data_IF_029164161678
#
_entry.id   IF_029164161678
#
_cell.length_a   1.000
_cell.length_b   1.000
_cell.length_c   1.000
_cell.angle_alpha   90.00
_cell.angle_beta   90.00
_cell.angle_gamma   90.00
#
_symmetry.space_group_name_H-M   'P 1'
#
loop_
_entity.id
_entity.type
_entity.pdbx_description
1 polymer ?
#
# COMPACT_ATOMS: atom_id res chain seq x y z
N UNK A 1 24.20 -1.59 -5.84
CA UNK A 1 22.83 -1.13 -7.24
C UNK A 1 22.67 0.24 -7.24
N UNK A 2 21.87 0.82 -8.36
CA UNK A 2 22.10 1.79 -8.61
C UNK A 2 20.64 2.57 -7.29
N UNK A 3 20.66 3.71 -6.94
CA UNK A 3 19.43 3.91 -5.92
C UNK A 3 18.21 4.23 -6.72
N UNK A 4 18.37 4.65 -7.90
CA UNK A 4 17.22 4.45 -9.08
C UNK A 4 16.05 3.06 -8.72
N UNK A 5 17.05 1.90 -8.76
CA UNK A 5 16.67 0.77 -8.59
C UNK A 5 15.80 -0.20 -7.80
N UNK A 6 16.41 0.72 -6.88
CA UNK A 6 15.95 -0.11 -5.33
C UNK A 6 14.43 1.07 -5.03
N UNK A 7 14.30 2.02 -5.99
CA UNK A 7 12.69 3.25 -5.89
C UNK A 7 11.72 2.35 -6.70
N UNK A 8 12.47 1.57 -7.61
CA UNK A 8 11.71 0.41 -8.59
C UNK A 8 11.17 -0.55 -8.30
N UNK A 9 12.13 -1.19 -7.30
CA UNK A 9 11.18 -2.38 -6.42
C UNK A 9 10.71 -2.00 -5.16
N UNK A 10 11.14 -0.88 -4.88
CA UNK A 10 10.04 -0.37 -3.94
C UNK A 10 8.78 -0.25 -4.42
N UNK A 11 8.16 0.66 -5.65
CA UNK A 11 7.38 0.66 -6.47
C UNK A 11 6.40 -0.44 -6.52
N UNK A 12 7.58 -1.27 -6.90
CA UNK A 12 6.83 -2.71 -7.44
C UNK A 12 5.53 -3.03 -6.38
N UNK A 13 6.77 -3.40 -5.62
CA UNK A 13 6.27 -4.32 -4.14
C UNK A 13 5.01 -3.36 -3.30
N UNK A 14 5.02 -1.77 -3.76
CA UNK A 14 3.63 -1.67 -3.06
C UNK A 14 2.52 -1.45 -3.98
N UNK A 15 2.75 -1.18 -5.49
CA UNK A 15 2.23 -0.78 -6.44
C UNK A 15 1.60 -1.99 -7.45
N UNK A 16 1.77 -3.31 -7.34
CA UNK A 16 1.56 -4.66 -7.68
C UNK A 16 0.05 -5.36 -6.55
N UNK A 17 0.06 -5.60 -5.39
CA UNK A 17 -0.59 -5.72 -4.79
C UNK A 17 -1.80 -4.64 -4.95
N UNK A 18 -1.43 -3.68 -4.40
CA UNK A 18 -2.16 -2.13 -4.41
C UNK A 18 -3.42 -2.28 -5.57
N UNK A 19 -2.70 -2.67 -6.70
CA UNK A 19 -3.88 -2.93 -8.19
C UNK A 19 -4.38 -3.60 -7.95
N UNK A 20 -4.26 -4.78 -7.54
CA UNK A 20 -5.06 -6.52 -7.52
C UNK A 20 -5.98 -5.59 -6.47
N UNK A 21 -5.59 -5.07 -5.00
CA UNK A 21 -6.64 -4.81 -4.15
C UNK A 21 -7.74 -3.52 -4.60
N UNK A 22 -7.63 -3.35 -4.92
CA UNK A 22 -8.12 -1.47 -5.67
C UNK A 22 -9.42 -2.24 -6.24
N UNK A 23 -8.62 -3.41 -7.61
CA UNK A 23 -9.76 -3.60 -8.31
C UNK A 23 -10.89 -4.63 -7.73
N UNK A 24 -10.83 -5.38 -6.79
CA UNK A 24 -11.66 -6.41 -5.78
C UNK A 24 -12.07 -5.36 -4.85
N UNK A 25 -11.79 -4.28 -4.29
CA UNK A 25 -12.73 -3.30 -3.28
C UNK A 25 -13.87 -2.68 -4.59
N UNK A 26 -13.44 -2.44 -5.79
CA UNK A 26 -14.18 -1.41 -6.52
C UNK A 26 -14.99 -2.13 -7.21
N UNK A 27 -14.77 -4.01 -7.41
CA UNK A 27 -16.00 -4.51 -7.83
C UNK A 27 -16.74 -5.09 -6.64
N UNK A 28 -16.40 -5.10 -5.70
CA UNK A 28 -17.24 -5.57 -4.23
C UNK A 28 -18.44 -3.88 -4.19
N UNK A 29 -17.61 -2.83 -4.71
CA UNK A 29 -18.81 -1.73 -4.11
C UNK A 29 -19.88 -1.82 -5.66
N UNK A 30 -19.61 -2.35 -6.55
CA UNK A 30 -20.50 -2.44 -7.76
C UNK A 30 -21.78 -3.19 -7.88
N UNK A 31 -21.45 -4.33 -6.82
CA UNK A 31 -22.15 -5.46 -6.07
C UNK A 31 -23.13 -5.18 -4.95
N UNK A 32 -22.63 -3.74 -4.31
CA UNK A 32 -23.71 -3.50 -3.40
C UNK A 32 -24.55 -3.29 -3.46
N UNK A 33 -25.82 -2.82 -2.71
CA UNK A 33 -27.37 -2.34 -2.34
C UNK A 33 -26.61 -1.00 -2.39
N UNK A 34 -27.89 0.08 -3.04
CA UNK A 34 -27.36 1.73 -2.88
C UNK A 34 -27.69 2.53 -1.33
N UNK A 35 -28.73 1.77 -1.01
CA UNK A 35 -28.74 1.92 0.68
C UNK A 35 -27.86 1.74 1.32
N UNK A 36 -26.81 1.34 0.90
CA UNK A 36 -25.73 0.78 2.09
C UNK A 36 -24.57 1.54 1.80
N UNK A 37 -24.53 2.33 0.61
CA UNK A 37 -23.43 3.04 0.33
C UNK A 37 -22.56 3.97 1.02
N UNK A 38 -23.72 4.96 1.41
CA UNK A 38 -23.77 6.06 2.66
C UNK A 38 -22.33 5.80 3.37
N UNK A 39 -22.48 5.01 4.34
CA UNK A 39 -21.98 4.79 5.54
C UNK A 39 -20.84 4.10 4.94
N UNK A 40 -20.66 3.49 4.10
CA UNK A 40 -19.57 2.61 3.39
C UNK A 40 -18.39 3.35 2.64
N UNK A 41 -18.75 4.26 2.32
CA UNK A 41 -18.11 5.28 1.81
C UNK A 41 -17.54 6.44 3.33
N UNK A 42 -18.02 6.74 4.27
CA UNK A 42 -17.72 7.26 5.03
C UNK A 42 -16.57 6.19 5.82
N UNK A 43 -16.51 4.99 5.71
CA UNK A 43 -15.48 3.99 6.16
C UNK A 43 -14.32 4.06 5.14
N UNK A 44 -14.88 3.81 3.82
CA UNK A 44 -13.55 4.01 3.06
C UNK A 44 -12.93 5.25 2.87
N UNK A 45 -13.53 6.73 3.41
CA UNK A 45 -12.94 7.70 3.53
C UNK A 45 -11.79 8.05 4.67
N UNK A 46 -12.24 6.78 5.95
CA UNK A 46 -11.99 6.79 6.88
C UNK A 46 -10.53 5.92 6.87
N UNK A 47 -10.68 4.75 6.46
CA UNK A 47 -9.40 3.96 5.76
C UNK A 47 -8.66 4.60 4.79
N UNK A 48 -9.05 5.45 3.97
CA UNK A 48 -7.96 6.36 3.23
C UNK A 48 -7.30 7.28 4.00
N UNK A 49 -7.86 8.00 4.36
CA UNK A 49 -7.18 8.93 5.59
C UNK A 49 -6.48 8.37 6.44
N UNK A 50 -6.17 6.91 7.17
CA UNK A 50 -5.60 6.48 8.26
C UNK A 50 -4.37 5.43 7.16
N UNK A 51 -4.39 5.07 6.26
CA UNK A 51 -3.52 4.26 5.07
C UNK A 51 -2.63 5.82 4.70
N UNK A 52 -3.29 6.81 3.99
CA UNK A 52 -2.62 7.95 3.45
C UNK A 52 -1.62 8.46 4.25
N UNK A 53 -1.56 8.79 5.52
CA UNK A 53 -0.66 9.00 6.84
C UNK A 53 0.25 8.11 7.51
N UNK A 54 -0.34 6.79 7.16
CA UNK A 54 0.47 5.88 7.47
C UNK A 54 1.63 5.22 6.24
N UNK A 55 1.53 5.50 5.21
CA UNK A 55 2.21 5.36 3.63
C UNK A 55 3.11 6.58 3.95
N UNK A 56 2.73 7.70 3.59
CA UNK A 56 3.32 8.70 3.79
C UNK A 56 4.38 9.14 4.72
N UNK A 57 4.22 8.53 6.24
CA UNK A 57 5.60 8.93 6.81
C UNK A 57 6.23 7.35 6.53
N UNK A 58 5.96 6.28 6.23
CA UNK A 58 6.46 5.53 5.42
C UNK A 58 7.35 5.30 4.35
N UNK A 59 7.07 5.95 3.26
CA UNK A 59 7.65 6.73 1.73
C UNK A 59 8.78 7.79 2.36
N UNK A 60 8.53 8.59 2.59
CA UNK A 60 9.47 9.43 3.44
C UNK A 60 10.54 9.14 4.62
N UNK A 61 10.58 8.18 4.81
CA UNK A 61 10.86 7.11 5.87
C UNK A 61 12.04 6.31 5.22
N UNK A 62 11.30 5.81 4.05
CA UNK A 62 12.55 4.87 3.10
C UNK A 62 12.98 5.82 2.26
N UNK A 63 12.70 6.85 1.52
CA UNK A 63 13.31 7.51 0.72
C UNK A 63 14.65 8.62 1.44
N UNK A 64 14.45 8.69 2.59
CA UNK A 64 15.17 9.69 3.11
C UNK A 64 16.79 8.30 3.24
N UNK A 65 16.28 7.28 3.48
CA UNK A 65 16.93 5.98 3.72
C UNK A 65 17.56 5.80 2.59
N UNK A 66 17.14 5.39 1.28
CA UNK A 66 17.79 5.38 0.23
C UNK A 66 18.50 6.52 -0.18
N UNK A 67 18.00 7.77 0.47
CA UNK A 67 19.19 8.68 -0.17
C UNK A 67 20.38 8.67 0.30
N UNK A 68 20.39 8.25 1.65
CA UNK A 68 21.47 8.19 2.86
C UNK A 68 22.50 7.50 2.29
N UNK A 69 21.92 6.04 1.40
CA UNK A 69 23.17 5.09 1.44
C UNK A 69 23.92 4.96 0.54
N UNK A 70 25.23 4.46 0.83
CA UNK A 70 26.54 4.81 0.02
C UNK A 70 26.36 3.73 -1.37
N UNK A 71 26.98 3.95 -2.58
CA UNK A 71 26.75 3.74 -3.97
C UNK A 71 26.72 2.77 -4.36
N UNK A 72 26.92 1.37 -3.60
CA UNK A 72 26.54 0.37 -3.70
C UNK A 72 26.34 -0.35 -2.49
N UNK A 73 25.19 -0.92 -2.37
CA UNK A 73 24.15 -1.45 -1.22
C UNK A 73 23.24 -2.40 -1.80
N UNK A 74 23.27 -3.94 -1.06
CA UNK A 74 22.60 -5.04 -1.25
C UNK A 74 20.72 -4.39 -0.97
N UNK A 75 19.51 -4.95 -1.23
CA UNK A 75 18.28 -4.95 -1.00
C UNK A 75 18.09 -4.97 0.44
N UNK A 76 18.87 -6.16 1.21
CA UNK A 76 18.92 -6.11 2.68
C UNK A 76 19.09 -5.40 3.94
N UNK A 77 20.20 -4.36 3.57
CA UNK A 77 20.30 -4.04 4.08
C UNK A 77 20.12 -1.83 3.87
N UNK A 78 19.47 -2.04 2.70
CA UNK A 78 18.31 -0.97 2.16
C UNK A 78 16.72 -0.89 3.10
N UNK A 79 16.76 -2.00 3.17
CA UNK A 79 15.11 -1.84 3.78
C UNK A 79 15.13 -1.76 5.28
N UNK A 80 14.30 -0.59 5.97
CA UNK A 80 14.21 -0.45 7.67
C UNK A 80 13.90 -1.88 8.32
N UNK A 81 14.11 -2.52 9.41
CA UNK A 81 13.56 -3.41 9.81
C UNK A 81 11.86 -3.06 10.27
N UNK A 82 11.69 -1.44 10.29
CA UNK A 82 10.39 -1.26 9.97
C UNK A 82 9.73 -1.01 8.71
N UNK A 83 10.37 -1.43 7.84
CA UNK A 83 10.01 -1.23 6.16
C UNK A 83 9.64 -3.25 6.18
N UNK A 84 10.37 -3.92 6.74
CA UNK A 84 10.18 -5.40 6.83
C UNK A 84 8.89 -5.48 7.72
N UNK A 85 8.66 -4.91 8.51
CA UNK A 85 7.66 -5.32 9.54
C UNK A 85 6.21 -4.43 8.97
N UNK A 86 6.36 -3.31 7.86
CA UNK A 86 5.39 -3.00 7.21
C UNK A 86 4.69 -4.15 5.77
N UNK A 87 6.02 -4.29 5.72
CA UNK A 87 5.77 -5.37 4.29
C UNK A 87 5.11 -6.65 4.88
N UNK A 88 5.49 -7.40 5.91
CA UNK A 88 5.64 -8.72 6.55
C UNK A 88 3.84 -7.89 6.94
N UNK A 89 3.72 -7.15 8.11
CA UNK A 89 2.14 -6.83 8.41
C UNK A 89 1.24 -6.68 7.21
N UNK A 90 1.52 -6.34 6.03
CA UNK A 90 0.79 -6.36 5.03
C UNK A 90 0.34 -7.61 4.30
N UNK A 91 1.27 -8.72 3.91
CA UNK A 91 1.11 -9.70 3.73
C UNK A 91 0.97 -10.55 4.60
N UNK A 92 1.12 -10.56 6.18
CA UNK A 92 -0.06 -11.15 6.66
C UNK A 92 -1.12 -10.62 6.90
N UNK A 93 -1.45 -9.35 6.76
CA UNK A 93 -3.32 -9.08 6.56
C UNK A 93 -3.71 -9.54 5.28
N UNK A 94 -2.93 -9.28 4.83
CA UNK A 94 -3.56 -9.62 2.77
C UNK A 94 -3.87 -11.37 3.24
N UNK A 95 -2.83 -12.28 3.94
CA UNK A 95 -3.04 -13.67 3.83
C UNK A 95 -4.05 -14.03 4.66
N UNK A 96 -4.34 -13.44 5.86
CA UNK A 96 -4.95 -13.44 7.33
C UNK A 96 -6.61 -13.52 6.64
N UNK A 97 -7.14 -12.31 5.83
CA UNK A 97 -8.09 -12.07 5.04
C UNK A 97 -8.54 -13.04 4.06
N UNK A 98 -8.04 -13.78 3.93
CA UNK A 98 -8.03 -15.08 2.44
C UNK A 98 -8.55 -16.47 3.22
N UNK A 99 -8.30 -16.05 5.11
CA UNK A 99 -8.39 -17.99 5.77
C UNK A 99 -9.43 -17.17 6.83
N UNK A 100 -10.19 -16.01 7.03
CA UNK A 100 -11.43 -15.71 6.99
C UNK A 100 -12.38 -16.19 6.30
N UNK A 101 -13.47 -17.02 6.67
CA UNK A 101 -14.43 -18.05 6.16
C UNK A 101 -15.50 -16.58 5.96
N UNK A 102 -16.15 -16.47 5.23
CA UNK A 102 -16.97 -15.65 5.33
C UNK A 102 -16.75 -13.95 5.35
N UNK A 103 -16.02 -13.33 4.78
CA UNK A 103 -15.23 -12.02 5.08
C UNK A 103 -16.91 -11.24 4.55
N UNK A 104 -16.93 -10.19 5.28
CA UNK A 104 -17.93 -9.41 4.73
C UNK A 104 -17.95 -9.01 3.53
N UNK A 105 -18.65 -8.74 2.24
CA UNK A 105 -18.38 -7.76 1.15
C UNK A 105 -18.44 -6.62 1.38
N UNK A 106 -19.36 -6.19 2.11
CA UNK A 106 -19.24 -4.43 2.79
C UNK A 106 -18.00 -4.09 3.41
N UNK A 107 -16.90 -4.91 3.79
CA UNK A 107 -15.36 -4.98 4.54
C UNK A 107 -14.60 -4.97 3.45
N UNK A 108 -14.71 -5.92 2.30
CA UNK A 108 -13.94 -5.93 1.41
C UNK A 108 -14.18 -4.59 0.55
N UNK A 109 -15.38 -4.12 -0.28
CA UNK A 109 -15.79 -2.88 -0.64
C UNK A 109 -14.91 -1.38 -0.24
N UNK A 110 -15.07 -1.59 1.13
CA UNK A 110 -14.97 -0.10 1.89
C UNK A 110 -13.04 -0.46 2.12
N UNK A 111 -13.04 -1.18 2.69
CA UNK A 111 -11.64 -1.69 2.93
C UNK A 111 -10.35 -1.55 2.18
N UNK A 112 -10.66 -2.45 0.59
CA UNK A 112 -9.69 -2.24 -0.18
C UNK A 112 -9.92 -1.18 -1.56
N UNK A 113 -10.78 -0.80 -1.25
CA UNK A 113 -10.94 0.64 -2.11
C UNK A 113 -10.56 1.88 -1.63
N UNK A 114 -9.70 1.54 0.09
CA UNK A 114 -9.20 2.45 0.48
C UNK A 114 -7.67 2.41 0.67
N UNK A 115 -7.35 1.10 0.87
CA UNK A 115 -6.10 0.49 0.90
C UNK A 115 -5.45 0.28 -0.37
N UNK A 116 -6.14 -0.17 -1.31
CA UNK A 116 -5.36 -0.03 -2.94
C UNK A 116 -5.09 0.92 -3.17
N UNK A 117 -6.22 1.99 -3.30
CA UNK A 117 -5.18 3.23 -4.19
C UNK A 117 -4.13 4.31 -3.36
N UNK A 118 -3.92 3.66 -1.95
CA UNK A 118 -3.39 4.42 -1.04
C UNK A 118 -1.59 3.64 -1.28
N UNK A 119 -1.77 2.59 -1.63
CA UNK A 119 -0.52 1.52 -2.50
C UNK A 119 0.00 1.92 -3.35
N UNK A 120 -1.03 2.93 -4.10
CA UNK A 120 -0.48 2.58 -5.83
C UNK A 120 -0.04 4.37 -5.33
N UNK A 121 -0.70 5.08 -4.35
CA UNK A 121 0.00 6.41 -4.29
C UNK A 121 1.40 6.40 -3.67
N UNK A 122 1.67 5.22 -2.68
CA UNK A 122 3.23 5.19 -2.08
C UNK A 122 4.03 4.74 -3.31
N UNK A 123 3.36 3.88 -4.48
CA UNK A 123 4.23 3.10 -5.47
C UNK A 123 4.75 4.27 -6.41
N UNK A 124 3.55 5.39 -6.47
CA UNK A 124 3.54 6.96 -7.38
C UNK A 124 4.95 7.54 -6.87
N UNK A 125 4.94 8.02 -5.33
CA UNK A 125 5.68 8.86 -4.71
C UNK A 125 7.37 8.24 -4.91
N UNK A 126 7.37 6.83 -4.20
CA UNK A 126 8.68 5.89 -5.01
C UNK A 126 9.78 6.39 -6.43
N UNK A 127 8.41 6.18 -7.20
CA UNK A 127 8.88 6.64 -8.64
C UNK A 127 9.11 8.03 -8.54
N UNK A 128 8.92 8.96 -8.34
CA UNK A 128 8.70 10.68 -8.32
C UNK A 128 10.39 10.52 -7.30
N UNK A 129 10.66 10.23 -6.35
CA UNK A 129 11.39 9.88 -5.62
C UNK A 129 12.52 9.94 -6.46
N UNK A 130 12.61 8.77 -7.39
CA UNK A 130 13.86 8.05 -7.96
C UNK A 130 14.11 9.47 -9.24
N UNK A 131 13.56 10.66 -9.67
CA UNK A 131 13.31 11.10 -10.46
C UNK A 131 14.08 12.48 -9.66
N UNK A 132 14.39 12.64 -8.45
CA UNK A 132 14.70 14.11 -7.82
C UNK A 132 16.19 13.46 -7.55
N UNK A 133 17.42 14.35 -7.82
CA UNK A 133 18.78 13.87 -7.87
C UNK A 133 18.92 13.61 -6.22
#
# INVERSE_FOLDING_TARGET
MNKKILYYIAALLWGAPGVVIAVKGIQAYLTMPTERLWWLLLITAFVLMCFYLMFRKAVNKYSARIAGLPRKTTPWQTFPPGGWILIVGMACLGVSLKFIPGLPAEFIASFYSGLGPMLILAACRFIFKSFIP
#
